data_IF_888571078706
#
_entry.id   IF_888571078706
#
_cell.length_a   1.000
_cell.length_b   1.000
_cell.length_c   1.000
_cell.angle_alpha   90.00
_cell.angle_beta   90.00
_cell.angle_gamma   90.00
#
_symmetry.space_group_name_H-M   'P 1'
#
loop_
_entity.id
_entity.type
_entity.pdbx_description
1 polymer ?
#
# COMPACT_ATOMS: atom_id res chain seq x y z
N UNK A 1 11.38 2.79 -9.78
CA UNK A 1 10.37 2.56 -10.74
C UNK A 1 9.04 2.65 -10.04
N UNK A 2 8.42 2.18 -9.40
CA UNK A 2 7.27 2.06 -8.57
C UNK A 2 7.57 3.35 -7.41
N UNK A 3 8.20 2.69 -6.80
CA UNK A 3 8.18 3.53 -5.34
C UNK A 3 8.43 5.69 -6.08
N UNK A 4 9.32 5.97 -6.93
CA UNK A 4 9.66 6.97 -6.77
C UNK A 4 8.31 7.69 -7.36
N UNK A 5 7.65 7.18 -8.28
CA UNK A 5 6.95 7.82 -8.48
C UNK A 5 5.36 7.81 -8.15
N UNK A 6 5.51 6.88 -6.87
CA UNK A 6 4.52 6.64 -5.47
C UNK A 6 4.80 7.83 -4.68
N UNK A 7 6.20 8.48 -4.62
CA UNK A 7 6.75 9.46 -3.83
C UNK A 7 6.48 10.70 -4.39
N UNK A 8 6.45 10.84 -5.82
CA UNK A 8 6.13 11.95 -6.81
C UNK A 8 4.86 12.41 -6.31
N UNK A 9 3.64 11.02 -6.60
CA UNK A 9 2.51 11.47 -6.43
C UNK A 9 1.97 12.25 -5.21
N UNK A 10 2.65 11.62 -3.97
CA UNK A 10 2.14 11.62 -2.45
C UNK A 10 2.82 13.20 -2.45
N UNK A 11 3.70 13.82 -2.84
CA UNK A 11 4.20 14.95 -2.75
C UNK A 11 3.89 16.14 -3.43
N UNK A 12 3.17 15.58 -4.92
CA UNK A 12 1.98 16.34 -5.73
C UNK A 12 1.00 16.63 -4.87
N UNK A 13 0.42 15.90 -4.29
CA UNK A 13 -0.69 15.72 -3.32
C UNK A 13 -0.33 16.63 -2.03
N UNK A 14 0.70 16.57 -1.91
CA UNK A 14 0.80 17.46 -0.72
C UNK A 14 2.53 17.74 -0.27
N UNK A 15 3.25 18.59 -0.38
CA UNK A 15 4.44 18.61 0.06
C UNK A 15 4.52 18.72 1.13
N UNK A 16 5.47 17.99 1.74
CA UNK A 16 5.93 17.83 3.30
C UNK A 16 7.03 17.31 3.24
N UNK A 17 7.44 17.18 4.65
CA UNK A 17 8.53 16.10 5.40
C UNK A 17 8.88 14.73 4.63
N UNK A 18 9.99 14.09 4.78
CA UNK A 18 10.20 12.80 5.21
C UNK A 18 9.42 11.98 5.92
N UNK A 19 9.34 12.54 6.93
CA UNK A 19 8.19 11.87 8.08
C UNK A 19 6.87 12.08 7.39
N UNK A 20 6.36 12.76 7.33
CA UNK A 20 4.75 13.26 7.23
C UNK A 20 4.45 12.40 5.59
N UNK A 21 5.55 12.67 4.72
CA UNK A 21 5.31 11.32 3.95
C UNK A 21 5.44 10.21 4.16
N UNK A 22 6.33 9.21 5.28
CA UNK A 22 6.51 8.09 5.69
C UNK A 22 4.88 7.56 6.42
N UNK A 23 4.75 8.58 6.83
CA UNK A 23 2.79 8.85 7.55
C UNK A 23 2.10 8.93 6.33
N UNK A 24 2.18 8.90 5.13
CA UNK A 24 0.74 9.57 4.56
C UNK A 24 1.12 8.44 3.64
N UNK A 25 2.33 7.84 3.16
CA UNK A 25 2.56 6.05 2.67
C UNK A 25 1.74 5.30 3.65
N UNK A 26 1.62 5.37 5.48
CA UNK A 26 1.31 4.07 5.68
C UNK A 26 -0.57 4.15 5.78
N UNK A 27 -1.04 5.24 5.30
CA UNK A 27 -2.38 5.73 5.54
C UNK A 27 -3.05 6.01 3.75
N UNK A 28 -2.81 5.92 2.95
CA UNK A 28 -2.67 6.34 1.40
C UNK A 28 -2.54 5.52 0.46
N UNK A 29 -0.69 5.61 0.00
CA UNK A 29 -0.19 4.69 -1.17
C UNK A 29 0.08 3.64 -0.41
N UNK A 30 0.57 2.85 0.97
CA UNK A 30 0.55 2.20 1.45
C UNK A 30 -0.13 0.62 1.13
N UNK A 31 -1.40 1.22 0.50
CA UNK A 31 -2.71 -0.04 0.41
C UNK A 31 -1.61 -1.01 -1.17
N UNK A 32 -0.80 -0.37 -1.90
CA UNK A 32 -0.53 -0.99 -2.90
C UNK A 32 0.93 -0.85 -2.90
N UNK A 33 1.49 -0.46 -2.14
CA UNK A 33 3.02 -0.15 -2.20
C UNK A 33 3.48 0.05 -0.97
N UNK A 34 3.91 -1.11 -0.19
CA UNK A 34 4.51 -0.84 0.93
C UNK A 34 6.13 -0.73 0.72
N UNK A 35 6.28 0.49 1.57
CA UNK A 35 8.20 0.98 1.79
C UNK A 35 7.89 1.64 2.83
N UNK A 36 9.26 1.00 3.79
CA UNK A 36 10.10 1.40 4.76
C UNK A 36 10.49 2.90 4.80
N UNK A 37 10.41 3.44 5.88
CA UNK A 37 11.19 5.05 6.24
C UNK A 37 12.48 4.95 5.49
N UNK A 38 13.22 4.00 5.79
CA UNK A 38 15.09 3.97 5.28
C UNK A 38 14.64 4.09 3.62
N UNK A 39 13.65 3.12 3.14
CA UNK A 39 13.68 3.25 1.57
C UNK A 39 13.02 4.49 0.91
N UNK A 40 12.20 5.19 1.90
CA UNK A 40 11.24 6.62 1.18
C UNK A 40 12.87 7.66 1.31
N UNK A 41 13.16 7.73 2.38
CA UNK A 41 14.65 8.42 2.68
C UNK A 41 15.86 8.27 1.62
N UNK A 42 16.27 6.99 1.20
CA UNK A 42 16.94 6.79 0.16
C UNK A 42 16.96 7.35 -1.32
N UNK A 43 15.12 7.24 -1.49
CA UNK A 43 14.79 7.67 -2.81
C UNK A 43 14.79 9.19 -2.85
N UNK A 44 13.88 9.88 -1.89
CA UNK A 44 14.13 11.06 -2.04
C UNK A 44 15.69 11.87 -1.77
N UNK A 45 16.70 11.20 -1.59
CA UNK A 45 17.77 11.42 -1.16
C UNK A 45 18.49 11.63 -2.80
N UNK A 46 18.17 10.44 -3.74
CA UNK A 46 18.60 9.96 -5.10
C UNK A 46 17.68 11.45 -5.91
N UNK A 47 16.42 11.40 -5.56
CA UNK A 47 15.43 12.32 -6.12
C UNK A 47 15.87 13.71 -6.58
N UNK A 48 16.08 14.56 -4.71
CA UNK A 48 17.24 15.51 -4.72
C UNK A 48 18.38 15.58 -5.87
N UNK A 49 19.21 14.40 -5.96
CA UNK A 49 20.12 14.54 -7.08
C UNK A 49 20.19 14.69 -8.20
N UNK A 50 18.92 13.91 -8.30
CA UNK A 50 18.70 13.58 -9.74
C UNK A 50 17.56 14.76 -10.50
N UNK A 51 17.21 16.15 -9.30
CA UNK A 51 16.42 17.49 -9.75
C UNK A 51 14.91 16.74 -9.80
N UNK A 52 14.68 15.97 -9.71
CA UNK A 52 13.16 15.54 -9.78
C UNK A 52 12.48 15.91 -8.37
N UNK A 53 12.80 16.35 -7.29
CA UNK A 53 12.32 17.32 -6.27
C UNK A 53 13.28 18.38 -5.41
N UNK A 54 12.75 19.46 -4.99
CA UNK A 54 13.31 20.52 -4.52
C UNK A 54 12.94 20.06 -3.19
N UNK A 55 14.13 21.12 -2.33
CA UNK A 55 13.92 21.19 -0.64
C UNK A 55 14.52 22.19 -0.22
N UNK A 56 13.34 22.57 1.05
CA UNK A 56 13.75 24.38 1.20
C UNK A 56 13.41 23.47 2.62
N UNK A 57 14.59 24.04 3.84
CA UNK A 57 14.65 24.48 4.99
C UNK A 57 14.10 24.83 5.63
N UNK A 58 13.14 24.13 6.28
CA UNK A 58 11.54 25.39 7.21
C UNK A 58 12.12 24.99 8.54
N UNK A 59 12.62 26.67 9.55
CA UNK A 59 13.11 26.71 10.55
C UNK A 59 11.79 26.54 11.32
N UNK A 60 11.89 25.67 12.51
CA UNK A 60 10.91 24.98 13.61
C UNK A 60 11.15 25.62 14.92
N UNK A 61 10.23 26.10 15.42
CA UNK A 61 10.44 26.79 17.03
C UNK A 61 11.05 25.15 17.75
N UNK A 62 12.02 24.87 19.07
CA UNK A 62 12.24 24.09 19.98
C UNK A 62 12.52 22.87 19.32
N UNK A 63 13.01 22.70 17.35
CA UNK A 63 13.09 21.50 17.37
C UNK A 63 14.22 21.53 15.71
N UNK A 64 15.09 20.58 15.38
CA UNK A 64 15.68 21.29 14.14
C UNK A 64 15.04 21.06 12.97
N UNK A 65 15.32 22.59 12.34
CA UNK A 65 14.76 22.20 10.67
C UNK A 65 14.73 21.33 10.24
N UNK A 66 12.90 21.81 9.50
CA UNK A 66 12.88 20.36 8.97
C UNK A 66 12.90 20.78 7.26
N UNK A 67 13.72 19.57 6.75
CA UNK A 67 13.80 19.53 5.28
C UNK A 67 12.31 19.50 4.68
N UNK A 68 11.36 20.66 3.80
CA UNK A 68 10.18 20.16 2.98
C UNK A 68 10.35 19.82 2.08
N UNK A 69 9.88 18.67 1.12
CA UNK A 69 10.16 18.50 -0.04
C UNK A 69 8.92 18.53 -0.80
N UNK A 70 9.26 19.09 -2.24
CA UNK A 70 8.57 19.43 -2.92
C UNK A 70 8.57 18.72 -4.43
N UNK A 71 7.80 18.56 -5.59
CA UNK A 71 8.13 18.29 -6.59
C UNK A 71 8.41 19.15 -7.62
N UNK A 72 9.93 18.65 -8.41
CA UNK A 72 10.55 19.89 -9.15
C UNK A 72 10.14 19.69 -10.53
N UNK A 73 9.87 20.37 -11.42
CA UNK A 73 9.55 20.27 -12.73
C UNK A 73 10.20 18.89 -13.70
N UNK A 74 11.57 18.71 -13.72
CA UNK A 74 12.11 17.06 -14.28
C UNK A 74 11.35 15.89 -13.40
N UNK A 75 10.85 16.19 -12.10
CA UNK A 75 9.95 14.74 -11.49
C UNK A 75 8.67 15.06 -11.81
N UNK A 76 7.94 15.97 -12.42
CA UNK A 76 6.34 15.64 -12.79
C UNK A 76 6.59 15.66 -14.37
N UNK A 77 7.78 15.86 -15.64
CA UNK A 77 8.05 15.28 -16.47
C UNK A 77 8.03 14.02 -16.27
N UNK A 78 8.57 13.22 -15.39
CA UNK A 78 9.08 12.08 -15.54
C UNK A 78 7.98 11.44 -14.91
N UNK A 79 7.01 11.64 -13.99
CA UNK A 79 5.76 10.35 -13.65
C UNK A 79 4.92 11.04 -14.66
N UNK A 80 4.92 12.17 -15.54
CA UNK A 80 3.91 12.46 -17.04
C UNK A 80 4.31 11.39 -17.87
N UNK A 81 5.54 10.69 -18.22
CA UNK A 81 6.24 9.83 -19.24
C UNK A 81 5.87 8.53 -18.46
N UNK A 82 5.92 8.13 -17.29
CA UNK A 82 5.59 7.20 -16.66
C UNK A 82 3.82 6.83 -16.42
N UNK A 83 3.13 7.92 -16.71
CA UNK A 83 2.10 7.52 -17.04
C UNK A 83 1.26 6.98 -18.25
N UNK A 84 2.62 7.29 -19.40
CA UNK A 84 1.67 7.14 -20.36
C UNK A 84 2.93 5.36 -20.64
N UNK A 85 3.89 4.85 -19.96
CA UNK A 85 4.43 3.55 -20.08
C UNK A 85 3.06 2.41 -19.91
N UNK A 86 3.24 1.48 -20.79
CA UNK A 86 2.70 0.07 -20.93
C UNK A 86 2.61 -0.42 -19.55
N UNK A 87 1.66 -0.83 -18.73
CA UNK A 87 1.93 -2.12 -17.51
C UNK A 87 1.60 -3.08 -18.43
N UNK A 88 2.49 -3.88 -17.48
CA UNK A 88 2.57 -5.64 -17.76
C UNK A 88 1.46 -6.27 -16.46
N UNK A 89 0.92 -7.04 -17.20
CA UNK A 89 -0.08 -7.97 -15.69
C UNK A 89 1.24 -8.48 -14.79
N UNK A 90 0.89 -8.86 -13.52
CA UNK A 90 1.46 -8.69 -12.30
C UNK A 90 1.88 -10.40 -11.83
N UNK A 91 3.11 -10.53 -12.34
CA UNK A 91 3.27 -12.39 -11.86
C UNK A 91 3.12 -12.55 -10.43
N UNK A 92 1.98 -13.19 -10.35
CA UNK A 92 1.75 -13.54 -8.97
C UNK A 92 2.61 -14.53 -8.31
N UNK A 93 3.27 -14.04 -7.08
CA UNK A 93 3.73 -15.78 -6.48
C UNK A 93 3.78 -15.27 -5.36
N UNK A 94 2.71 -16.93 -5.19
CA UNK A 94 2.09 -16.98 -3.38
C UNK A 94 2.91 -18.24 -3.27
N UNK A 95 3.65 -17.80 -2.04
CA UNK A 95 4.07 -19.17 -1.55
C UNK A 95 3.25 -20.09 -0.33
N UNK A 96 2.12 -19.36 -0.21
CA UNK A 96 1.54 -19.86 0.64
C UNK A 96 0.75 -20.74 -0.05
N UNK A 97 0.08 -20.80 -1.99
CA UNK A 97 -0.26 -22.03 -2.12
C UNK A 97 0.69 -22.89 -2.85
N UNK A 98 1.78 -22.49 -3.14
CA UNK A 98 2.91 -23.58 -3.13
C UNK A 98 2.56 -24.76 -1.49
N UNK A 99 2.97 -23.65 -0.69
CA UNK A 99 3.14 -24.88 0.83
C UNK A 99 1.17 -25.41 0.75
N UNK A 100 0.48 -24.77 0.85
CA UNK A 100 -0.79 -25.68 0.13
C UNK A 100 -0.56 -27.22 -0.54
N UNK A 101 -0.34 -26.30 -1.50
CA UNK A 101 0.23 -27.89 -2.51
C UNK A 101 1.29 -29.03 -1.80
N UNK A 102 1.98 -28.49 -1.38
CA UNK A 102 3.76 -29.16 -0.59
C UNK A 102 2.57 -30.39 0.45
N UNK A 103 1.82 -29.56 1.48
CA UNK A 103 0.91 -30.45 2.40
C UNK A 103 0.78 -32.11 2.43
N UNK A 104 -0.07 -32.04 0.33
CA UNK A 104 -0.25 -33.03 0.29
C UNK A 104 0.82 -34.91 0.46
N UNK A 105 2.09 -34.15 1.10
CA UNK A 105 2.80 -34.66 0.84
C UNK A 105 3.56 -34.98 2.27
N UNK A 106 2.64 -34.25 3.59
CA UNK A 106 3.07 -34.04 4.62
C UNK A 106 1.75 -33.96 6.03
N UNK A 107 2.04 -33.07 6.44
CA UNK A 107 0.21 -33.51 7.13
C UNK A 107 -0.58 -32.66 6.62
N UNK A 108 -1.45 -31.77 6.27
CA UNK A 108 -2.69 -30.78 6.17
C UNK A 108 -3.02 -30.25 7.37
N UNK A 109 -2.89 -30.44 8.67
CA UNK A 109 -3.59 -29.72 9.70
C UNK A 109 -2.34 -28.85 10.12
N UNK A 110 -1.23 -29.31 10.24
CA UNK A 110 -0.01 -28.44 10.10
C UNK A 110 -0.51 -27.20 9.47
N UNK A 111 -0.67 -26.70 8.36
CA UNK A 111 -0.73 -25.55 7.64
C UNK A 111 -1.79 -24.47 8.38
N UNK A 112 -2.69 -25.15 9.31
CA UNK A 112 -4.23 -24.39 9.57
C UNK A 112 -3.90 -23.57 10.53
N UNK A 113 -2.70 -23.34 11.42
CA UNK A 113 -2.39 -22.35 12.29
C UNK A 113 -1.31 -21.06 11.30
N UNK A 114 -1.02 -21.49 10.52
CA UNK A 114 -0.48 -20.44 9.60
C UNK A 114 -1.48 -19.89 8.65
N UNK A 115 -2.06 -20.43 8.56
CA UNK A 115 -3.56 -19.68 7.43
C UNK A 115 -4.41 -19.31 8.11
N UNK A 116 -4.64 -19.52 9.40
CA UNK A 116 -5.38 -18.16 10.32
C UNK A 116 -4.93 -17.43 10.90
N UNK A 117 -3.06 -17.40 10.69
CA UNK A 117 -2.14 -16.04 11.23
C UNK A 117 -2.54 -15.30 9.97
N UNK A 118 -2.13 -15.39 8.79
CA UNK A 118 -2.51 -14.95 7.55
C UNK A 118 -3.83 -14.22 7.42
N UNK A 119 -4.58 -14.80 7.57
CA UNK A 119 -5.85 -14.58 7.46
C UNK A 119 -6.29 -13.50 8.38
N UNK A 120 -6.10 -13.71 9.51
CA UNK A 120 -5.92 -12.21 10.55
C UNK A 120 -5.43 -11.23 10.16
N UNK A 121 -4.13 -11.38 9.65
CA UNK A 121 -3.33 -10.24 9.33
C UNK A 121 -3.80 -9.53 7.89
N UNK A 122 -5.16 -10.16 7.17
CA UNK A 122 -5.51 -9.97 5.94
C UNK A 122 -6.94 -8.79 6.70
N UNK A 123 -7.98 -9.43 7.34
CA UNK A 123 -8.65 -9.10 8.20
C UNK A 123 -8.70 -7.57 8.37
N UNK A 124 -7.44 -7.28 9.77
CA UNK A 124 -6.99 -6.23 9.87
C UNK A 124 -6.53 -4.96 9.11
N UNK A 125 -5.96 -5.35 7.90
CA UNK A 125 -6.10 -5.02 6.95
C UNK A 125 -7.08 -4.23 6.48
N UNK A 126 -8.00 -5.40 5.80
CA UNK A 126 -9.90 -5.18 5.14
C UNK A 126 -10.32 -3.97 6.43
N UNK A 127 -10.30 -4.50 7.93
CA UNK A 127 -10.62 -3.32 8.88
C UNK A 127 -10.11 -1.97 8.44
N UNK A 128 -8.73 -1.66 8.52
CA UNK A 128 -8.00 -0.04 8.41
C UNK A 128 -8.54 0.10 6.95
N UNK A 129 -9.10 -0.46 6.10
CA UNK A 129 -9.51 0.15 4.84
C UNK A 129 -10.83 0.82 5.02
N UNK A 130 -11.52 -0.43 5.23
CA UNK A 130 -12.97 0.08 5.48
C UNK A 130 -12.91 0.95 6.53
N UNK A 131 -12.80 1.41 7.58
CA UNK A 131 -12.48 2.70 8.65
C UNK A 131 -11.89 3.96 8.06
N UNK A 132 -10.94 3.79 7.02
CA UNK A 132 -10.50 4.74 5.68
C UNK A 132 -11.73 5.25 4.78
N UNK A 133 -12.35 4.54 4.51
CA UNK A 133 -12.98 4.80 3.22
C UNK A 133 -14.17 5.52 4.15
N UNK A 134 -14.56 4.92 5.18
CA UNK A 134 -15.73 5.77 5.66
C UNK A 134 -15.50 7.03 6.44
N UNK A 135 -14.14 7.36 6.93
CA UNK A 135 -13.76 8.57 7.09
C UNK A 135 -13.67 9.10 5.96
N UNK A 136 -13.42 8.65 4.91
CA UNK A 136 -12.17 10.09 3.95
C UNK A 136 -13.56 10.24 2.90
N UNK A 137 -14.34 8.57 2.32
CA UNK A 137 -14.68 8.96 1.63
C UNK A 137 -16.72 8.86 1.43
N UNK A 138 -17.19 7.86 2.52
CA UNK A 138 -18.22 7.41 2.49
C UNK A 138 -19.11 7.98 3.72
N UNK A 139 -18.28 8.33 4.59
CA UNK A 139 -19.13 8.49 5.78
C UNK A 139 -19.89 9.59 6.11
N UNK A 140 -20.07 10.41 7.44
CA UNK A 140 -20.65 11.79 7.05
C UNK A 140 -19.73 12.92 7.76
N UNK A 141 -18.92 12.64 8.09
CA UNK A 141 -17.70 13.45 7.66
C UNK A 141 -16.90 13.90 6.35
N UNK A 142 -17.36 12.75 5.83
CA UNK A 142 -16.44 12.89 4.39
C UNK A 142 -17.27 14.18 3.23
N UNK A 143 -16.23 14.57 2.43
CA UNK A 143 -17.19 15.84 1.15
C UNK A 143 -17.71 15.24 0.97
N UNK A 144 -19.16 16.13 0.49
CA UNK A 144 -20.29 15.45 -0.18
C UNK A 144 -20.01 15.55 -1.58
N UNK A 145 -18.71 16.52 -2.35
CA UNK A 145 -18.30 16.13 -3.66
C UNK A 145 -17.15 15.94 -3.96
N UNK A 146 -16.48 14.98 -4.36
CA UNK A 146 -15.10 14.69 -4.09
C UNK A 146 -15.04 15.30 -5.75
N UNK A 147 -13.24 15.86 -6.04
CA UNK A 147 -12.73 16.43 -7.14
C UNK A 147 -12.13 15.47 -7.31
N UNK A 148 -11.71 15.31 -9.08
CA UNK A 148 -11.34 14.16 -9.74
C UNK A 148 -9.95 13.33 -8.82
N UNK A 149 -9.25 14.06 -8.34
CA UNK A 149 -8.40 13.67 -7.75
C UNK A 149 -8.86 12.61 -6.13
N UNK A 150 -9.52 13.34 -5.63
CA UNK A 150 -10.02 12.12 -4.50
C UNK A 150 -10.81 10.99 -5.24
N UNK A 151 -11.62 11.27 -6.29
CA UNK A 151 -12.30 9.90 -7.10
C UNK A 151 -11.45 8.94 -7.24
N UNK A 152 -10.32 9.31 -7.83
CA UNK A 152 -8.65 8.25 -8.44
C UNK A 152 -8.07 7.50 -6.97
N UNK A 153 -8.33 8.43 -6.03
CA UNK A 153 -7.71 7.69 -4.60
C UNK A 153 -8.72 6.96 -3.86
N UNK A 154 -10.26 6.94 -3.94
CA UNK A 154 -11.07 6.38 -3.76
C UNK A 154 -10.97 4.72 -4.63
N UNK A 155 -11.05 5.02 -6.25
CA UNK A 155 -11.00 3.87 -7.22
C UNK A 155 -10.22 2.93 -6.73
N UNK A 156 -8.62 3.32 -6.00
CA UNK A 156 -7.82 2.83 -5.41
C UNK A 156 -8.03 1.89 -4.70
N UNK A 157 -8.40 2.68 -3.56
CA UNK A 157 -9.05 1.92 -2.22
C UNK A 157 -10.28 1.13 -2.44
N UNK A 158 -10.89 1.17 -3.17
CA UNK A 158 -11.57 0.59 -3.39
C UNK A 158 -11.13 -1.23 -4.29
N UNK A 159 -10.37 -0.95 -4.67
CA UNK A 159 -9.85 -2.15 -5.31
C UNK A 159 -9.04 -2.87 -4.15
N UNK A 160 -8.33 -2.55 -3.13
CA UNK A 160 -7.51 -2.68 -2.39
C UNK A 160 -9.15 -3.61 -1.62
N UNK A 161 -9.71 -3.35 -1.39
CA UNK A 161 -10.74 -3.54 -0.18
C UNK A 161 -11.24 -5.00 -0.91
N UNK A 162 -11.80 -4.83 -2.38
CA UNK A 162 -11.79 -6.35 -2.98
C UNK A 162 -10.59 -7.22 -3.06
N UNK A 163 -9.69 -6.55 -2.94
CA UNK A 163 -8.35 -7.41 -3.26
C UNK A 163 -8.73 -8.73 -1.88
N UNK A 164 -8.59 -7.60 -0.35
CA UNK A 164 -8.41 -8.26 0.82
C UNK A 164 -9.92 -9.25 0.70
N UNK A 165 -10.88 -9.04 0.85
CA UNK A 165 -12.23 -9.96 0.43
C UNK A 165 -12.32 -11.01 -0.07
N UNK A 166 -11.31 -10.94 -1.47
CA UNK A 166 -11.11 -12.13 -2.54
C UNK A 166 -10.25 -12.75 -1.70
N UNK A 167 -9.34 -12.35 -0.96
CA UNK A 167 -8.56 -13.20 -0.31
C UNK A 167 -8.81 -13.58 0.96
N UNK A 168 -9.52 -13.13 1.78
CA UNK A 168 -9.84 -13.66 3.06
C UNK A 168 -10.87 -14.35 2.15
N UNK A 169 -11.78 -14.68 1.37
CA UNK A 169 -13.05 -15.52 0.69
C UNK A 169 -11.73 -17.21 0.22
N UNK A 170 -11.05 -16.83 -0.35
CA UNK A 170 -9.67 -18.10 -0.67
C UNK A 170 -9.16 -18.19 0.83
N UNK A 171 -8.99 -18.05 1.73
CA UNK A 171 -7.88 -18.65 2.88
C UNK A 171 -9.48 -18.93 3.79
N UNK A 172 -10.43 -18.67 3.79
CA UNK A 172 -11.68 -19.59 4.23
C UNK A 172 -11.80 -20.81 3.78
N UNK A 173 -12.09 -20.74 2.19
CA UNK A 173 -11.82 -21.95 1.51
C UNK A 173 -10.55 -23.28 2.11
N UNK A 174 -9.90 -22.42 1.91
CA UNK A 174 -8.38 -23.41 2.54
C UNK A 174 -8.22 -23.96 4.05
N UNK A 175 -8.69 -22.97 4.93
CA UNK A 175 -9.18 -23.32 6.03
C UNK A 175 -9.88 -24.81 5.93
N UNK A 176 -11.28 -24.95 5.45
CA UNK A 176 -12.17 -25.29 5.32
C UNK A 176 -11.78 -27.15 4.76
N UNK A 177 -10.92 -26.75 3.97
CA UNK A 177 -10.59 -27.86 3.04
C UNK A 177 -9.42 -28.79 4.32
N UNK A 178 -8.49 -27.85 4.30
CA UNK A 178 -7.52 -27.93 5.66
C UNK A 178 -7.95 -28.81 6.92
N UNK A 179 -9.09 -28.36 7.43
CA UNK A 179 -9.68 -29.07 8.84
C UNK A 179 -10.34 -29.95 8.55
N UNK A 180 -11.27 -30.16 6.85
CA UNK A 180 -12.04 -31.60 6.55
C UNK A 180 -10.72 -32.78 6.43
N UNK A 181 -9.59 -32.43 5.60
CA UNK A 181 -8.80 -33.31 5.32
C UNK A 181 -7.79 -34.27 7.00
N UNK A 182 -8.24 -33.13 7.50
CA UNK A 182 -7.17 -33.48 9.41
C UNK A 182 -8.12 -33.94 10.23
N UNK A 183 -9.11 -34.40 10.34
CA UNK A 183 -10.33 -34.74 10.89
C UNK A 183 -10.43 -36.34 10.23
N UNK A 184 -10.55 -37.21 11.62
CA UNK A 184 -9.38 -38.61 11.49
C UNK A 184 -10.84 -39.35 11.04
N UNK A 185 -10.82 -39.75 9.87
CA UNK A 185 -11.60 -40.58 9.60
C UNK A 185 -12.12 -42.15 10.50
#
# INVERSE_FOLDING_TARGET
>A
MALDHAILVSLLEKPGSGYELARRFDRSIGYFWAATHQQIYRVLKRMEGDGWIDVREVAQDDRPDKKEYSVAAPGRAALTAWLHEPIEPETVRHELAVKIRAAAFDDPAALVHEVERYRRAHADRLTRYLAGERRDFTGPEAPGTLDAGQELQHVVLRGGIAYERMTLDWLDDVLATLRRLGSPR
#
